data_IF_391784168943
#
_entry.id   IF_391784168943
#
_cell.length_a   1.000
_cell.length_b   1.000
_cell.length_c   1.000
_cell.angle_alpha   90.00
_cell.angle_beta   90.00
_cell.angle_gamma   90.00
#
_symmetry.space_group_name_H-M   'P 1'
#
loop_
_entity.id
_entity.type
_entity.pdbx_description
1 polymer ?
#
# COMPACT_ATOMS: atom_id res chain seq x y z
N UNK A 1 -5.46 81.44 10.78
CA UNK A 1 -4.89 80.38 10.30
C UNK A 1 -4.93 79.28 11.88
N UNK A 2 -4.86 79.26 12.84
CA UNK A 2 -5.06 78.78 13.90
C UNK A 2 -6.12 77.47 13.76
N UNK A 3 -7.14 77.93 13.67
CA UNK A 3 -8.57 77.24 13.29
C UNK A 3 -9.00 76.70 12.15
N UNK A 4 -8.16 76.96 10.75
CA UNK A 4 -8.33 75.81 9.99
C UNK A 4 -7.36 74.65 10.47
N UNK A 5 -6.30 74.24 10.59
CA UNK A 5 -5.63 73.26 11.10
C UNK A 5 -6.68 72.32 12.00
N UNK A 6 -7.40 72.63 12.67
CA UNK A 6 -8.28 72.07 13.70
C UNK A 6 -9.38 71.66 12.67
N UNK A 7 -10.02 71.68 11.83
CA UNK A 7 -10.99 70.95 11.16
C UNK A 7 -9.99 69.95 10.06
N UNK A 8 -9.05 69.98 9.86
CA UNK A 8 -8.38 69.29 8.78
C UNK A 8 -7.97 68.07 9.78
N UNK A 9 -7.04 68.14 11.12
CA UNK A 9 -7.53 67.03 11.70
C UNK A 9 -8.73 66.28 12.12
N UNK A 10 -9.99 66.73 12.10
CA UNK A 10 -10.84 65.97 12.47
C UNK A 10 -11.69 65.18 11.23
N UNK A 11 -11.08 66.03 9.79
CA UNK A 11 -11.62 64.75 8.51
C UNK A 11 -10.33 64.14 8.40
N UNK A 12 -9.45 63.68 8.87
CA UNK A 12 -8.70 62.52 8.65
C UNK A 12 -8.70 62.04 9.38
N UNK A 13 -10.27 61.61 10.53
CA UNK A 13 -10.51 60.31 11.33
C UNK A 13 -12.04 59.82 10.46
N UNK A 14 -11.96 59.96 9.59
CA UNK A 14 -13.44 60.11 9.05
C UNK A 14 -13.51 58.88 7.72
N UNK A 15 -12.01 58.49 7.30
CA UNK A 15 -11.71 56.50 6.43
C UNK A 15 -11.64 55.71 7.36
N UNK A 16 -12.05 55.54 8.62
CA UNK A 16 -12.37 54.04 9.16
C UNK A 16 -13.60 53.59 9.27
N UNK A 17 -14.19 53.74 8.30
CA UNK A 17 -15.79 52.46 8.39
C UNK A 17 -15.65 50.79 9.05
N UNK A 18 -15.34 51.41 9.72
CA UNK A 18 -15.27 50.32 11.11
C UNK A 18 -16.44 49.34 10.80
N UNK A 19 -17.08 48.81 9.56
CA UNK A 19 -18.53 48.15 9.31
C UNK A 19 -18.19 46.98 10.59
N UNK A 20 -18.90 47.07 11.58
CA UNK A 20 -19.81 46.00 12.09
C UNK A 20 -20.75 44.78 11.87
N UNK A 21 -21.05 45.29 10.93
CA UNK A 21 -21.87 44.05 10.20
C UNK A 21 -21.16 43.34 9.32
N UNK A 22 -19.70 44.03 8.92
CA UNK A 22 -18.91 43.07 8.20
C UNK A 22 -18.14 41.85 9.12
N UNK A 23 -17.32 42.37 10.35
CA UNK A 23 -16.87 41.90 11.48
C UNK A 23 -18.15 40.48 12.13
N UNK A 24 -19.18 40.96 12.14
CA UNK A 24 -20.28 39.97 12.55
C UNK A 24 -20.65 38.40 12.05
N UNK A 25 -20.38 39.34 10.50
CA UNK A 25 -20.29 38.37 9.40
C UNK A 25 -19.34 37.10 8.98
N UNK A 26 -18.23 37.93 9.56
CA UNK A 26 -17.06 37.19 9.35
C UNK A 26 -16.62 36.35 10.47
N UNK A 27 -17.84 36.40 11.66
CA UNK A 27 -17.01 35.25 12.73
C UNK A 27 -18.22 34.38 12.39
N UNK A 28 -19.49 34.86 12.19
CA UNK A 28 -20.49 33.67 11.34
C UNK A 28 -20.21 33.06 9.90
N UNK A 29 -19.89 33.32 9.52
CA UNK A 29 -18.53 32.50 8.61
C UNK A 29 -17.74 31.29 9.23
N UNK A 30 -17.41 32.19 9.78
CA UNK A 30 -15.61 31.29 10.57
C UNK A 30 -16.84 29.74 11.55
N UNK A 31 -17.87 30.35 12.24
CA UNK A 31 -18.44 29.45 12.75
C UNK A 31 -19.11 28.47 11.78
N UNK A 32 -20.22 28.83 10.69
CA UNK A 32 -20.98 27.64 10.08
C UNK A 32 -19.85 27.46 9.50
N UNK A 33 -18.41 27.65 8.71
CA UNK A 33 -17.44 26.60 7.99
C UNK A 33 -16.97 25.58 8.88
N UNK A 34 -16.64 26.07 10.27
CA UNK A 34 -16.31 24.70 11.46
C UNK A 34 -17.06 23.74 11.45
N UNK A 35 -18.67 24.42 11.67
CA UNK A 35 -20.01 23.58 11.92
C UNK A 35 -20.16 22.48 10.57
N UNK A 36 -19.62 23.31 9.73
CA UNK A 36 -20.20 22.24 8.25
C UNK A 36 -19.18 21.73 8.60
N UNK A 37 -17.82 21.32 8.91
CA UNK A 37 -16.72 20.42 8.38
C UNK A 37 -16.90 19.23 9.43
N UNK A 38 -16.86 19.81 10.88
CA UNK A 38 -17.13 18.63 11.89
C UNK A 38 -18.43 17.84 10.98
N UNK A 39 -19.19 18.45 10.48
CA UNK A 39 -20.21 17.58 10.14
C UNK A 39 -20.06 16.78 9.21
N UNK A 40 -19.12 16.95 8.27
CA UNK A 40 -18.54 16.24 7.28
C UNK A 40 -18.73 16.72 6.16
N UNK A 41 -19.88 18.39 6.00
CA UNK A 41 -20.20 18.60 4.76
C UNK A 41 -18.75 19.59 4.18
N UNK A 42 -17.90 18.74 3.75
CA UNK A 42 -16.87 19.90 3.33
C UNK A 42 -16.70 20.40 2.50
N UNK A 43 -17.61 20.47 1.17
CA UNK A 43 -18.09 21.21 0.03
C UNK A 43 -18.83 22.72 0.70
N UNK A 44 -19.22 22.50 1.35
CA UNK A 44 -20.17 23.52 2.49
C UNK A 44 -19.20 24.61 3.37
N UNK A 45 -18.24 23.89 4.12
CA UNK A 45 -17.12 24.51 4.77
C UNK A 45 -16.29 25.51 3.57
N UNK A 46 -15.83 24.54 2.20
CA UNK A 46 -15.04 25.10 1.24
C UNK A 46 -15.83 26.81 1.40
N UNK A 47 -17.18 26.30 0.75
CA UNK A 47 -17.77 27.72 0.27
C UNK A 47 -17.68 28.51 1.27
N UNK A 48 -17.79 28.41 2.73
CA UNK A 48 -17.83 29.54 3.89
C UNK A 48 -16.46 30.39 3.74
N UNK A 49 -15.17 28.98 4.03
CA UNK A 49 -13.80 29.57 4.00
C UNK A 49 -13.53 30.37 2.66
N UNK A 50 -13.85 30.28 1.84
CA UNK A 50 -14.01 30.85 0.00
C UNK A 50 -14.36 32.28 0.17
N UNK A 51 -15.61 32.48 0.71
CA UNK A 51 -15.99 33.49 1.09
C UNK A 51 -15.63 33.98 2.27
N UNK A 52 -15.28 33.78 2.95
CA UNK A 52 -13.77 34.66 4.20
C UNK A 52 -12.94 35.52 3.12
N UNK A 53 -12.41 34.37 2.83
CA UNK A 53 -11.05 35.26 1.47
C UNK A 53 -11.55 36.14 0.81
N UNK A 54 -12.68 35.94 0.03
CA UNK A 54 -12.97 37.07 -1.00
C UNK A 54 -13.48 38.23 -0.33
N UNK A 55 -13.89 37.90 1.21
CA UNK A 55 -13.69 39.16 1.62
C UNK A 55 -12.23 39.95 2.50
N UNK A 56 -11.36 39.39 2.18
CA UNK A 56 -9.94 39.52 2.53
C UNK A 56 -9.43 38.86 3.71
N UNK A 57 -10.25 38.31 4.35
CA UNK A 57 -9.59 37.07 5.67
C UNK A 57 -8.61 36.34 5.23
N UNK A 58 -7.36 36.70 5.11
CA UNK A 58 -6.20 35.73 5.04
C UNK A 58 -5.56 35.47 6.11
N UNK A 59 -6.27 34.99 7.30
CA UNK A 59 -5.65 34.33 7.87
C UNK A 59 -4.79 33.07 8.30
N UNK A 60 -3.33 33.11 8.14
CA UNK A 60 -3.16 31.90 7.90
C UNK A 60 -4.24 30.19 8.59
N UNK A 61 -4.60 30.58 9.63
CA UNK A 61 -5.17 29.53 10.20
C UNK A 61 -7.09 29.22 9.46
N UNK A 62 -7.48 30.47 8.72
CA UNK A 62 -8.46 30.21 7.89
C UNK A 62 -8.19 29.22 6.62
N UNK A 63 -6.75 29.76 6.08
CA UNK A 63 -6.39 29.03 4.81
C UNK A 63 -6.14 28.03 5.23
N UNK A 64 -5.66 27.59 6.27
CA UNK A 64 -5.12 25.62 6.58
C UNK A 64 -6.53 25.27 6.69
N UNK A 65 -7.62 25.45 7.07
CA UNK A 65 -8.84 24.68 7.86
C UNK A 65 -9.70 24.82 6.34
N UNK A 66 -9.24 25.53 5.40
CA UNK A 66 -9.52 25.65 4.05
C UNK A 66 -8.98 24.33 3.34
N UNK A 67 -7.54 24.48 3.80
CA UNK A 67 -6.86 22.87 3.29
C UNK A 67 -7.33 22.03 3.45
N UNK A 68 -7.30 21.88 4.86
CA UNK A 68 -8.13 20.86 5.23
C UNK A 68 -9.33 20.20 4.87
N UNK A 69 -10.59 21.32 4.43
CA UNK A 69 -11.66 21.29 4.02
C UNK A 69 -11.33 20.39 2.73
N UNK A 70 -10.80 20.99 1.55
CA UNK A 70 -10.21 20.76 0.60
C UNK A 70 -9.82 19.00 0.64
N UNK A 71 -8.61 18.78 1.63
CA UNK A 71 -8.08 17.31 1.55
C UNK A 71 -9.36 16.01 1.93
N UNK A 72 -10.08 16.89 2.94
CA UNK A 72 -11.58 15.89 3.21
C UNK A 72 -12.20 15.58 2.52
N UNK A 73 -12.57 16.65 1.34
CA UNK A 73 -13.46 16.85 0.22
C UNK A 73 -12.33 15.49 -1.07
N UNK A 74 -11.30 15.36 -1.08
CA UNK A 74 -10.70 14.42 -2.01
C UNK A 74 -10.17 15.43 -3.11
N UNK A 75 -9.91 16.92 -2.86
CA UNK A 75 -10.24 18.30 -3.89
C UNK A 75 -8.26 18.23 -3.94
N UNK A 76 -7.50 17.97 -5.16
CA UNK A 76 -6.45 18.35 -5.60
C UNK A 76 -6.22 19.61 -4.93
N UNK A 77 -6.99 20.54 -4.95
CA UNK A 77 -6.79 21.99 -4.94
C UNK A 77 -5.72 22.12 -3.22
N UNK A 78 -6.06 20.71 -2.47
CA UNK A 78 -5.53 20.97 -1.16
C UNK A 78 -4.16 21.06 -1.35
N UNK A 79 -3.32 20.72 -1.88
CA UNK A 79 -1.37 20.50 -2.61
C UNK A 79 -1.50 21.73 -2.60
N UNK A 80 -1.56 22.76 -3.54
CA UNK A 80 -1.48 23.80 -3.54
C UNK A 80 -2.15 24.82 -2.03
N UNK A 81 -2.69 24.26 -1.59
CA UNK A 81 -2.83 25.30 -0.09
C UNK A 81 -1.88 24.94 0.76
N UNK A 82 -1.90 23.66 0.75
CA UNK A 82 -0.72 23.16 2.17
C UNK A 82 0.84 23.83 2.00
N UNK A 83 0.99 24.07 0.29
CA UNK A 83 2.75 24.10 0.18
C UNK A 83 2.78 25.59 0.08
N UNK A 84 1.41 26.60 0.04
CA UNK A 84 1.78 27.85 0.39
C UNK A 84 1.81 28.16 1.78
N UNK A 85 1.00 27.02 3.02
CA UNK A 85 1.45 27.14 3.86
C UNK A 85 2.93 26.52 4.83
N UNK A 86 3.79 26.10 4.27
CA UNK A 86 4.67 25.01 4.56
C UNK A 86 5.48 26.55 4.51
N UNK A 87 5.31 27.49 4.57
CA UNK A 87 6.13 29.18 3.93
C UNK A 87 5.80 29.89 5.11
N UNK A 88 4.80 29.52 5.99
CA UNK A 88 4.02 30.00 7.04
C UNK A 88 5.77 30.24 7.61
N UNK A 89 5.48 32.12 8.60
CA UNK A 89 6.03 32.29 9.86
C UNK A 89 5.99 31.84 11.18
N UNK A 90 4.40 31.13 11.06
CA UNK A 90 4.30 30.49 12.12
C UNK A 90 4.66 28.82 12.09
N UNK A 91 5.14 28.57 13.30
CA UNK A 91 5.90 26.97 13.36
C UNK A 91 4.64 25.68 12.97
N UNK A 92 4.15 25.84 14.42
CA UNK A 92 2.80 24.91 13.98
C UNK A 92 1.93 25.05 12.40
N UNK A 93 1.92 26.63 12.17
CA UNK A 93 1.23 26.25 10.71
C UNK A 93 2.04 25.37 9.57
N UNK A 94 3.48 25.99 9.64
CA UNK A 94 4.34 25.46 9.00
C UNK A 94 4.25 23.53 9.09
N UNK A 95 4.16 23.27 10.30
CA UNK A 95 4.02 22.14 10.59
C UNK A 95 3.21 21.25 10.22
N UNK A 96 2.22 21.75 10.56
CA UNK A 96 0.43 21.07 10.30
C UNK A 96 0.70 20.74 8.65
N UNK A 97 0.94 21.80 7.75
CA UNK A 97 1.26 22.03 6.21
C UNK A 97 2.22 20.71 5.65
N UNK A 98 2.96 21.24 5.99
CA UNK A 98 4.06 19.50 6.39
C UNK A 98 3.61 18.23 6.50
N UNK A 99 2.88 18.18 7.75
CA UNK A 99 2.51 16.77 8.28
C UNK A 99 1.16 16.26 7.28
N UNK A 100 0.79 17.48 6.70
CA UNK A 100 -0.59 17.03 5.60
C UNK A 100 0.13 16.92 4.31
N UNK A 101 1.36 17.35 3.73
CA UNK A 101 1.64 16.79 2.37
C UNK A 101 2.52 15.56 2.53
N UNK A 102 2.76 15.02 4.49
CA UNK A 102 3.74 13.98 4.38
C UNK A 102 2.58 12.90 4.19
N UNK A 103 1.29 13.04 4.80
CA UNK A 103 0.10 12.42 4.21
C UNK A 103 -0.86 11.94 3.43
N UNK A 104 -0.36 13.31 2.44
CA UNK A 104 -1.37 13.25 1.03
C UNK A 104 0.07 12.37 0.02
N UNK A 105 1.10 12.38 0.30
CA UNK A 105 2.64 11.24 -0.29
C UNK A 105 2.50 10.11 0.18
N UNK A 106 1.97 9.73 1.46
CA UNK A 106 1.68 8.52 2.23
C UNK A 106 0.87 7.78 1.58
N UNK A 107 -0.32 8.16 1.09
CA UNK A 107 -1.82 7.35 0.90
C UNK A 107 -1.07 7.34 -0.59
N UNK A 108 -0.84 8.22 -1.68
CA UNK A 108 0.02 7.71 -2.88
C UNK A 108 0.65 6.52 -2.73
N UNK A 109 1.31 6.03 -1.90
CA UNK A 109 2.16 4.72 -1.44
C UNK A 109 3.61 5.50 -1.61
N UNK A 110 4.29 6.58 -1.73
CA UNK A 110 5.55 7.61 -1.73
C UNK A 110 6.13 8.08 -0.64
N UNK A 111 6.24 6.63 0.05
CA UNK A 111 6.74 6.41 1.43
C UNK A 111 7.75 7.45 1.49
N UNK A 112 9.03 7.31 0.88
CA UNK A 112 9.97 8.02 0.75
C UNK A 112 10.21 10.09 0.55
N UNK A 113 9.22 10.00 -0.62
CA UNK A 113 8.32 11.30 0.05
C UNK A 113 8.08 11.76 1.22
N UNK A 114 6.73 11.03 1.60
CA UNK A 114 6.16 11.64 2.67
C UNK A 114 7.11 11.32 4.29
N UNK A 115 8.10 10.38 4.15
CA UNK A 115 9.31 10.70 5.35
C UNK A 115 9.73 12.12 5.15
N UNK A 116 10.80 12.14 4.29
CA UNK A 116 10.56 13.59 3.86
C UNK A 116 9.80 15.38 4.55
N UNK A 117 8.65 14.96 4.39
CA UNK A 117 7.77 16.10 4.51
C UNK A 117 7.05 15.98 6.49
N UNK A 118 7.10 14.49 6.78
CA UNK A 118 7.46 14.42 8.18
C UNK A 118 8.31 14.94 9.01
N UNK A 119 9.49 14.81 8.88
CA UNK A 119 10.79 15.59 9.06
C UNK A 119 11.08 16.81 8.88
N UNK A 120 10.33 17.14 7.95
CA UNK A 120 10.40 19.09 8.02
C UNK A 120 9.26 19.46 8.83
N UNK A 121 8.01 18.83 9.06
CA UNK A 121 7.22 19.04 9.81
C UNK A 121 8.08 18.66 11.43
N UNK A 122 8.59 17.77 12.09
CA UNK A 122 9.14 17.23 13.49
C UNK A 122 10.32 18.78 13.38
N UNK A 123 10.76 18.93 11.89
CA UNK A 123 11.93 20.35 12.67
C UNK A 123 11.12 21.65 12.52
N UNK A 124 10.15 21.66 12.25
CA UNK A 124 9.39 23.14 12.67
C UNK A 124 8.58 23.12 13.84
N UNK A 125 8.16 21.70 14.22
CA UNK A 125 7.73 21.85 15.92
C UNK A 125 8.14 19.93 16.11
N UNK A 126 8.90 20.15 16.99
CA UNK A 126 9.59 18.93 16.85
C UNK A 126 8.52 18.40 18.57
N UNK A 127 7.52 18.58 18.71
CA UNK A 127 6.57 18.03 20.03
C UNK A 127 4.77 17.89 19.20
N UNK A 128 5.04 17.62 17.98
CA UNK A 128 4.00 17.45 16.90
C UNK A 128 3.81 15.99 17.00
N UNK A 129 3.20 15.58 17.63
CA UNK A 129 3.25 13.77 17.99
C UNK A 129 2.55 13.02 16.67
N UNK A 130 1.54 14.41 16.28
CA UNK A 130 0.54 13.42 15.03
C UNK A 130 1.87 12.94 13.98
N UNK A 131 2.66 14.17 13.83
CA UNK A 131 3.81 13.91 12.49
C UNK A 131 4.75 12.48 12.91
N UNK A 132 5.02 12.74 14.17
CA UNK A 132 6.13 11.69 15.19
C UNK A 132 5.33 10.50 14.55
N UNK A 133 4.41 9.85 14.82
CA UNK A 133 3.29 8.68 14.39
C UNK A 133 3.29 8.12 13.22
N UNK A 134 2.72 9.00 11.76
CA UNK A 134 2.59 9.53 10.59
C UNK A 134 4.04 8.94 10.39
N UNK A 135 5.34 9.33 10.72
CA UNK A 135 6.54 9.24 10.09
C UNK A 135 6.98 7.75 10.74
N UNK A 136 6.59 7.44 11.43
CA UNK A 136 7.25 5.87 11.92
C UNK A 136 6.47 5.12 11.50
N UNK A 137 4.93 4.87 11.14
CA UNK A 137 4.25 4.01 10.62
C UNK A 137 4.67 4.46 9.25
N UNK A 138 5.02 5.83 8.37
CA UNK A 138 5.20 5.51 7.46
C UNK A 138 6.67 4.92 6.84
N UNK A 139 7.86 4.57 7.76
CA UNK A 139 8.76 4.11 7.76
C UNK A 139 8.19 2.26 7.61
N UNK A 140 7.92 1.55 8.50
CA UNK A 140 7.23 0.63 8.52
C UNK A 140 6.40 0.29 6.83
N UNK A 141 5.48 0.66 6.96
CA UNK A 141 5.40 0.49 5.63
C UNK A 141 6.16 0.39 4.40
N UNK A 142 7.00 1.48 4.07
CA UNK A 142 8.29 1.59 3.31
C UNK A 142 8.84 0.16 3.53
N UNK A 143 9.44 -0.22 4.81
CA UNK A 143 10.41 -1.37 4.82
C UNK A 143 9.03 -2.95 4.36
N UNK A 144 8.55 -2.66 4.63
CA UNK A 144 7.24 -4.27 3.97
C UNK A 144 7.32 -3.88 2.81
N UNK A 145 6.84 -2.61 1.83
CA UNK A 145 6.85 -2.72 0.66
C UNK A 145 7.99 -2.73 -0.22
N UNK A 146 10.06 -2.36 0.25
CA UNK A 146 10.98 -3.29 -0.10
C UNK A 146 11.30 -4.52 -0.18
N UNK A 147 10.29 -5.08 1.15
CA UNK A 147 10.58 -6.67 1.30
C UNK A 147 9.48 -7.62 0.00
N UNK A 148 8.59 -6.79 0.28
CA UNK A 148 7.33 -7.27 -1.07
C UNK A 148 8.50 -7.12 -2.59
N UNK A 149 9.18 -6.22 -2.65
CA UNK A 149 9.46 -6.16 -4.10
C UNK A 149 10.67 -7.30 -3.92
N UNK A 150 11.42 -7.46 -2.79
CA UNK A 150 12.78 -8.60 -3.23
C UNK A 150 11.96 -9.14 -3.39
N UNK A 151 10.76 -10.14 -2.66
CA UNK A 151 10.32 -11.24 -2.80
C UNK A 151 10.14 -11.24 -4.02
N UNK A 152 9.34 -10.30 -5.04
CA UNK A 152 8.98 -10.14 -5.86
C UNK A 152 9.81 -10.66 -7.31
N UNK A 153 10.75 -10.28 -6.62
CA UNK A 153 12.41 -10.16 -7.50
C UNK A 153 12.87 -11.44 -7.84
N UNK A 154 12.66 -11.98 -6.43
CA UNK A 154 13.67 -13.50 -6.22
C UNK A 154 12.45 -14.97 -7.22
N UNK A 155 11.09 -14.42 -6.78
CA UNK A 155 9.83 -15.44 -7.55
C UNK A 155 10.73 -15.32 -8.98
N UNK A 156 10.40 -14.05 -9.47
CA UNK A 156 10.45 -13.57 -11.02
C UNK A 156 12.18 -14.86 -11.71
N UNK A 157 12.96 -14.24 -10.96
CA UNK A 157 14.82 -15.09 -10.96
C UNK A 157 14.53 -16.71 -11.11
N UNK A 158 13.46 -17.08 -10.38
CA UNK A 158 13.14 -18.47 -9.77
C UNK A 158 12.24 -19.47 -11.02
N UNK A 159 11.34 -18.15 -11.51
CA UNK A 159 10.79 -18.50 -13.38
C UNK A 159 11.60 -18.75 -14.30
N UNK A 160 12.37 -17.58 -13.96
CA UNK A 160 13.06 -17.57 -15.60
C UNK A 160 13.99 -18.67 -15.36
N UNK A 161 14.62 -19.57 -14.12
CA UNK A 161 15.66 -20.47 -14.13
C UNK A 161 14.19 -21.55 -14.30
N UNK A 162 13.94 -21.73 -14.08
CA UNK A 162 12.68 -22.91 -14.27
C UNK A 162 12.08 -23.30 -15.44
N UNK A 163 12.26 -22.17 -16.33
CA UNK A 163 12.06 -22.09 -17.60
C UNK A 163 12.72 -22.19 -18.62
N UNK A 164 14.68 -21.77 -17.78
CA UNK A 164 15.76 -22.28 -19.10
C UNK A 164 15.77 -23.85 -18.49
N UNK A 165 15.76 -24.74 -17.60
CA UNK A 165 15.86 -25.80 -17.59
C UNK A 165 14.77 -26.47 -18.10
N UNK A 166 13.51 -25.94 -17.88
CA UNK A 166 12.46 -26.99 -19.18
C UNK A 166 13.75 -26.95 -20.63
N UNK A 167 13.87 -25.67 -21.03
CA UNK A 167 14.26 -25.68 -22.73
C UNK A 167 15.60 -26.70 -22.58
N UNK A 168 16.46 -26.39 -21.87
CA UNK A 168 17.65 -27.67 -22.00
C UNK A 168 17.18 -29.23 -21.74
N UNK A 169 15.69 -28.90 -21.25
CA UNK A 169 15.91 -30.32 -21.14
C UNK A 169 15.20 -30.78 -22.28
N UNK A 170 14.39 -30.33 -23.29
CA UNK A 170 13.92 -30.23 -24.70
C UNK A 170 15.45 -30.64 -25.42
N UNK A 171 16.19 -29.40 -24.96
CA UNK A 171 17.60 -29.70 -26.36
C UNK A 171 18.19 -31.13 -26.10
N UNK A 172 17.96 -31.65 -24.83
CA UNK A 172 18.95 -32.65 -24.22
C UNK A 172 18.37 -33.78 -24.48
N UNK A 173 16.70 -33.63 -25.34
CA UNK A 173 16.21 -35.28 -25.70
C UNK A 173 16.10 -35.26 -26.72
N UNK A 174 16.75 -34.45 -27.51
CA UNK A 174 16.89 -34.00 -29.37
C UNK A 174 18.20 -34.83 -30.22
N UNK A 175 19.17 -35.98 -29.45
CA UNK A 175 20.17 -35.87 -30.71
C UNK A 175 20.11 -37.30 -30.25
N UNK A 176 19.13 -38.32 -30.18
CA UNK A 176 18.86 -39.99 -30.29
C UNK A 176 18.41 -40.14 -31.61
N UNK A 177 17.77 -39.55 -32.61
CA UNK A 177 17.31 -40.72 -33.64
C UNK A 177 18.13 -40.29 -34.81
N UNK A 178 19.67 -39.90 -34.24
CA UNK A 178 20.14 -39.88 -36.07
C UNK A 178 21.40 -40.62 -36.00
N UNK A 179 21.53 -41.17 -34.88
CA UNK A 179 22.84 -42.17 -34.89
C UNK A 179 22.35 -43.91 -34.85
N UNK A 180 21.09 -44.13 -35.73
CA UNK A 180 20.75 -45.31 -35.65
C UNK A 180 20.82 -45.60 -37.35
N UNK A 181 21.18 -44.46 -38.57
CA UNK A 181 20.66 -44.87 -39.67
C UNK A 181 21.81 -44.65 -40.69
N UNK A 182 23.33 -45.68 -39.79
CA UNK A 182 24.10 -45.64 -41.06
C UNK A 182 24.90 -47.16 -40.82
N UNK A 183 23.78 -48.05 -40.58
CA UNK A 183 24.57 -49.51 -40.17
C UNK A 183 23.48 -50.91 -41.19
N UNK A 184 22.85 -50.16 -41.90
CA UNK A 184 21.71 -50.84 -43.26
C UNK A 184 22.13 -50.44 -44.33
N UNK A 185 23.36 -49.98 -45.16
CA UNK A 185 23.23 -50.18 -46.54
C UNK A 185 24.51 -51.40 -47.20
N UNK A 186 24.29 -52.66 -46.53
CA UNK A 186 24.12 -53.90 -47.71
C UNK A 186 23.01 -54.99 -47.68
N UNK A 187 22.60 -55.19 -49.09
CA UNK A 187 21.45 -55.91 -49.51
C UNK A 187 20.15 -56.10 -48.34
N UNK A 188 18.83 -55.81 -49.39
CA UNK A 188 18.87 -56.03 -50.69
C UNK A 188 17.46 -56.50 -51.30
N UNK A 189 16.69 -55.62 -51.75
CA UNK A 189 15.80 -55.69 -52.59
C UNK A 189 14.08 -56.55 -52.03
N UNK A 190 13.17 -55.97 -51.74
CA UNK A 190 11.93 -56.32 -52.22
C UNK A 190 11.27 -57.25 -51.41
N UNK A 191 10.00 -57.76 -50.95
CA UNK A 191 8.83 -57.02 -50.86
C UNK A 191 7.86 -58.23 -50.20
N UNK A 192 6.34 -57.69 -49.78
CA UNK A 192 6.08 -56.85 -49.68
C UNK A 192 4.76 -56.66 -48.54
N UNK A 193 3.99 -55.83 -47.64
CA UNK A 193 2.64 -55.86 -46.84
C UNK A 193 2.85 -55.05 -45.60
N UNK A 194 2.03 -53.78 -45.60
CA UNK A 194 1.71 -53.54 -44.62
C UNK A 194 1.12 -54.12 -43.53
N UNK A 195 1.46 -54.14 -42.08
CA UNK A 195 0.80 -52.96 -41.10
C UNK A 195 -0.81 -53.12 -41.12
N UNK A 196 -1.26 -53.69 -39.63
CA UNK A 196 -1.05 -53.49 -38.44
C UNK A 196 -2.55 -52.68 -38.08
N UNK A 197 -3.40 -53.48 -37.05
CA UNK A 197 -3.46 -54.20 -35.70
C UNK A 197 -3.28 -52.86 -34.54
N UNK A 198 -4.03 -53.05 -34.29
CA UNK A 198 -4.35 -51.74 -32.83
C UNK A 198 -3.26 -53.01 -31.41
N UNK A 199 -3.32 -52.35 -30.45
CA UNK A 199 -3.91 -52.35 -29.38
C UNK A 199 -3.32 -53.68 -28.32
N UNK A 200 -2.49 -53.32 -28.00
CA UNK A 200 -2.42 -54.73 -26.56
C UNK A 200 -3.02 -54.68 -25.12
N UNK A 201 -3.29 -55.12 -24.25
CA UNK A 201 -4.18 -54.86 -22.99
C UNK A 201 -3.46 -55.78 -22.16
N UNK A 202 -4.24 -55.84 -21.00
CA UNK A 202 -3.83 -57.14 -19.51
C UNK A 202 -2.99 -56.33 -18.61
N UNK A 203 -3.87 -56.06 -17.97
CA UNK A 203 -4.06 -56.63 -16.44
C UNK A 203 -2.99 -57.44 -15.53
N UNK A 204 -2.61 -57.14 -14.52
CA UNK A 204 -2.54 -57.76 -13.27
C UNK A 204 -1.64 -58.46 -12.71
N UNK A 205 -1.16 -58.13 -11.60
CA UNK A 205 -0.81 -58.50 -10.34
C UNK A 205 0.44 -59.44 -9.83
N UNK A 206 0.64 -59.04 -7.96
CA UNK A 206 1.58 -60.14 -7.15
C UNK A 206 3.02 -60.08 -7.17
N UNK A 207 4.02 -60.18 -6.63
CA UNK A 207 3.62 -59.16 -4.74
C UNK A 207 5.02 -59.58 -4.57
N UNK A 208 5.18 -58.63 -3.16
CA UNK A 208 6.42 -58.87 -2.28
C UNK A 208 7.22 -57.60 -1.82
N UNK A 209 6.60 -56.90 -0.77
CA UNK A 209 7.48 -56.61 0.80
C UNK A 209 8.34 -54.58 0.13
N UNK A 210 7.58 -53.89 1.30
CA UNK A 210 8.51 -52.95 1.74
C UNK A 210 9.55 -51.88 1.05
N UNK A 211 9.16 -50.71 0.77
CA UNK A 211 9.33 -49.69 2.30
C UNK A 211 8.79 -48.75 2.55
N UNK A 212 8.65 -47.32 3.07
CA UNK A 212 7.73 -46.24 3.64
C UNK A 212 8.14 -44.93 2.76
N UNK A 213 7.13 -44.42 1.76
CA UNK A 213 6.99 -43.05 1.19
C UNK A 213 5.65 -42.68 1.10
N UNK A 214 5.57 -41.54 0.64
CA UNK A 214 4.75 -40.82 -0.27
C UNK A 214 3.29 -40.93 -0.23
N UNK A 215 2.59 -40.18 0.65
CA UNK A 215 1.06 -39.53 0.69
C UNK A 215 1.13 -38.56 1.41
N UNK A 216 1.50 -37.27 0.55
CA UNK A 216 1.55 -35.58 0.83
C UNK A 216 1.76 -34.76 0.19
N UNK A 217 0.36 -35.06 -1.04
CA UNK A 217 0.23 -34.23 -1.82
C UNK A 217 -0.85 -34.00 -2.42
N UNK A 218 -1.96 -34.26 -1.89
CA UNK A 218 -3.37 -33.79 -2.49
C UNK A 218 -4.00 -33.58 -1.34
N UNK A 219 -3.57 -33.41 0.36
CA UNK A 219 -3.97 -32.88 1.50
C UNK A 219 -3.80 -31.33 1.39
N UNK A 220 -2.52 -30.92 -0.02
CA UNK A 220 -2.50 -29.61 0.75
C UNK A 220 -3.02 -28.63 -0.25
N UNK A 221 -3.90 -29.04 -1.62
CA UNK A 221 -4.52 -28.29 -2.08
C UNK A 221 -5.95 -28.08 -1.64
N UNK A 222 -6.50 -28.85 -1.06
CA UNK A 222 -7.89 -28.94 -0.24
C UNK A 222 -8.15 -28.17 0.94
N UNK A 223 -7.33 -27.52 1.81
CA UNK A 223 -6.88 -26.76 2.83
C UNK A 223 -6.99 -25.42 2.03
N UNK A 224 -6.28 -25.00 0.92
CA UNK A 224 -5.74 -23.50 0.14
C UNK A 224 -7.44 -23.43 -0.05
N UNK A 225 -8.44 -24.06 0.14
CA UNK A 225 -9.41 -23.61 -0.63
C UNK A 225 -10.03 -23.38 0.17
N UNK A 226 -10.48 -24.49 1.23
CA UNK A 226 -10.93 -23.83 2.58
C UNK A 226 -10.93 -22.41 3.04
N UNK A 227 -9.49 -22.40 3.56
CA UNK A 227 -8.59 -21.18 3.85
C UNK A 227 -9.19 -19.97 3.03
N UNK A 228 -9.29 -20.10 2.10
CA UNK A 228 -9.24 -18.94 1.05
C UNK A 228 -10.97 -18.68 1.27
N UNK A 229 -11.99 -19.32 0.92
CA UNK A 229 -13.37 -19.54 1.64
C UNK A 229 -13.59 -18.65 2.89
N UNK A 230 -12.66 -19.38 4.20
CA UNK A 230 -12.85 -18.64 5.12
C UNK A 230 -12.54 -17.17 5.45
N UNK A 231 -11.51 -16.89 4.75
CA UNK A 231 -10.72 -15.26 4.58
C UNK A 231 -11.79 -14.66 3.75
N UNK A 232 -12.79 -14.93 2.81
CA UNK A 232 -13.59 -14.51 1.57
C UNK A 232 -14.68 -13.90 2.56
N UNK A 233 -15.43 -15.04 3.63
CA UNK A 233 -16.49 -14.52 4.41
C UNK A 233 -16.40 -13.70 5.65
N UNK A 234 -14.74 -13.76 5.74
CA UNK A 234 -14.52 -13.11 7.27
C UNK A 234 -14.02 -11.34 6.74
N UNK A 235 -14.03 -10.97 5.20
CA UNK A 235 -13.72 -9.81 4.95
C UNK A 235 -15.17 -9.10 4.75
N UNK A 236 -16.09 -10.32 4.14
CA UNK A 236 -17.62 -9.43 4.46
C UNK A 236 -17.90 -9.52 5.14
N UNK A 237 -17.89 -10.08 6.29
CA UNK A 237 -18.26 -9.99 7.82
C UNK A 237 -17.51 -8.71 8.35
N UNK A 238 -16.49 -8.14 7.65
CA UNK A 238 -15.58 -7.13 8.51
C UNK A 238 -16.76 -5.87 7.48
N UNK A 239 -16.67 -6.21 6.30
CA UNK A 239 -17.60 -4.95 5.80
C UNK A 239 -18.82 -4.64 6.22
N UNK A 240 -19.40 -5.69 6.94
CA UNK A 240 -20.74 -5.58 7.28
C UNK A 240 -21.07 -4.98 8.57
N UNK A 241 -19.55 -4.58 9.46
CA UNK A 241 -19.39 -3.93 10.73
C UNK A 241 -19.20 -2.09 10.43
N UNK A 242 -19.43 -2.01 9.71
CA UNK A 242 -19.53 -0.06 9.18
C UNK A 242 -18.03 0.47 9.73
N UNK A 243 -16.73 -0.65 9.43
CA UNK A 243 -15.34 -0.07 9.47
C UNK A 243 -15.30 0.90 8.34
N UNK A 244 -13.96 1.36 8.57
CA UNK A 244 -12.96 2.46 7.47
C UNK A 244 -12.03 0.94 7.29
N UNK A 245 -12.41 2.03 5.42
CA UNK A 245 -11.70 0.18 4.87
C UNK A 245 -10.30 0.64 5.19
N UNK A 246 -9.34 1.10 6.21
CA UNK A 246 -8.38 1.66 6.62
C UNK A 246 -8.23 0.50 7.71
N UNK A 247 -9.09 0.66 8.42
CA UNK A 247 -9.38 -0.17 9.80
C UNK A 247 -10.05 -1.88 9.16
N UNK A 248 -10.43 -2.01 8.35
CA UNK A 248 -10.31 -3.48 7.75
C UNK A 248 -9.36 -3.94 7.28
N UNK A 249 -8.53 -3.27 6.19
CA UNK A 249 -7.13 -3.39 5.75
C UNK A 249 -5.96 -3.97 7.21
N UNK A 250 -5.97 -3.16 8.30
CA UNK A 250 -5.38 -3.21 9.48
C UNK A 250 -5.79 -4.25 10.61
N UNK A 251 -7.16 -4.49 10.41
CA UNK A 251 -7.79 -6.04 10.78
C UNK A 251 -6.94 -7.33 10.21
N UNK A 252 -6.90 -7.37 8.51
CA UNK A 252 -7.17 -8.22 7.71
C UNK A 252 -5.49 -8.53 7.97
N UNK A 253 -4.91 -7.63 7.80
CA UNK A 253 -2.78 -7.73 8.24
C UNK A 253 -2.67 -8.45 9.90
N UNK A 254 -3.41 -7.92 10.62
CA UNK A 254 -3.06 -8.41 11.76
C UNK A 254 -3.32 -9.85 11.90
N UNK A 255 -4.50 -10.15 11.26
CA UNK A 255 -4.55 -11.43 11.72
C UNK A 255 -3.61 -12.53 10.24
N UNK A 256 -3.12 -11.57 9.55
CA UNK A 256 -2.56 -12.69 8.85
C UNK A 256 -0.82 -12.70 9.11
N UNK A 257 -0.53 -11.63 9.87
CA UNK A 257 0.38 -11.60 11.02
C UNK A 257 0.72 -12.63 11.36
N UNK A 258 -0.29 -12.80 12.64
CA UNK A 258 -0.51 -14.08 13.62
C UNK A 258 -0.38 -15.08 13.11
N UNK A 259 -1.57 -15.07 11.94
CA UNK A 259 -1.25 -16.46 11.60
C UNK A 259 0.23 -17.58 11.08
N UNK A 260 0.81 -16.31 9.99
CA UNK A 260 2.23 -16.43 9.95
C UNK A 260 3.03 -16.86 11.42
N UNK A 261 2.79 -16.28 12.23
CA UNK A 261 3.68 -16.71 13.84
C UNK A 261 3.03 -17.89 14.24
N UNK A 262 1.69 -18.15 14.54
CA UNK A 262 1.23 -19.56 14.29
C UNK A 262 1.58 -21.25 13.73
N UNK A 263 1.60 -19.87 12.18
CA UNK A 263 2.61 -21.48 11.21
C UNK A 263 3.93 -21.61 11.78
N UNK A 264 4.74 -20.51 12.02
CA UNK A 264 6.59 -20.75 12.45
C UNK A 264 6.71 -21.58 13.72
N UNK A 265 5.52 -21.04 14.59
CA UNK A 265 5.48 -22.16 16.24
C UNK A 265 4.93 -23.18 15.99
N UNK A 266 4.54 -23.33 14.89
CA UNK A 266 3.71 -25.11 14.81
C UNK A 266 5.21 -25.81 13.94
N UNK A 267 6.05 -25.28 13.35
CA UNK A 267 7.26 -25.67 12.57
C UNK A 267 8.06 -27.11 13.48
N UNK A 268 7.57 -27.98 14.00
CA UNK A 268 7.79 -29.42 14.56
C UNK A 268 9.48 -29.25 14.29
N UNK A 269 10.01 -28.80 15.91
CA UNK A 269 11.17 -29.48 16.79
C UNK A 269 12.03 -30.37 16.35
N UNK A 270 13.56 -30.58 15.41
CA UNK A 270 13.78 -31.97 14.98
C UNK A 270 13.51 -32.83 16.05
N UNK A 271 13.51 -34.36 15.91
CA UNK A 271 13.39 -35.12 17.24
C UNK A 271 14.28 -36.05 17.27
N UNK A 272 15.81 -35.90 16.64
CA UNK A 272 16.92 -36.36 16.55
C UNK A 272 17.80 -35.73 17.25
N UNK A 273 18.49 -35.92 18.40
CA UNK A 273 19.45 -34.81 18.62
C UNK A 273 20.64 -35.67 17.41
N UNK A 274 21.26 -34.84 17.14
CA UNK A 274 22.70 -34.78 16.18
C UNK A 274 23.97 -35.32 17.08
N UNK A 275 24.43 -36.34 16.66
CA UNK A 275 25.33 -37.48 17.06
C UNK A 275 26.79 -36.71 17.02
N UNK A 276 27.28 -36.02 18.46
CA UNK A 276 29.03 -35.48 18.34
C UNK A 276 29.61 -36.38 18.07
N UNK A 277 30.13 -37.52 17.31
CA UNK A 277 31.03 -38.05 17.44
C UNK A 277 30.95 -38.23 15.38
N UNK A 278 30.52 -37.44 15.14
CA UNK A 278 30.68 -37.15 13.39
C UNK A 278 31.13 -35.82 12.87
N UNK A 279 31.97 -36.18 11.78
CA UNK A 279 32.21 -34.52 11.26
C UNK A 279 31.18 -34.00 10.73
N UNK A 280 31.16 -32.84 10.80
CA UNK A 280 30.45 -32.11 10.03
C UNK A 280 30.48 -31.31 8.58
N UNK A 281 30.76 -32.36 7.90
CA UNK A 281 31.04 -32.56 6.04
C UNK A 281 30.31 -33.11 5.38
#
# INVERSE_FOLDING_TARGET
>A
MMKILLYVCVLLWAEADFDIGKIAKINRLKEEAEAAYKSGQYNVAINRYKQLVDMGVNDEPVLLNLAHAYFMNKDTTAINAYSKLMLSKDNHIKSVAYQQMGVIKANGKKYEEALKFFKESLKAEPNNEEARHNYELTKKLLEEQRKQQQQDKQNQQNKDKQQQDKEQQQKQQQPKEQQQKKEQDEKGEQKDKGDKQEKDGKDDKADGKKEQGEKDDESDKKGKEEEKEAMERRAQRLQQMNLTEEQAKMILEAMKNNEVQYLQQNKKKPTKKTNKNKPDW
#
